data_IF_812823104413
#
_entry.id   IF_812823104413
#
_cell.length_a   1.000
_cell.length_b   1.000
_cell.length_c   1.000
_cell.angle_alpha   90.00
_cell.angle_beta   90.00
_cell.angle_gamma   90.00
#
_symmetry.space_group_name_H-M   'P 1'
#
loop_
_entity.id
_entity.type
_entity.pdbx_description
1 polymer ?
#
# COMPACT_ATOMS: atom_id res chain seq x y z
N UNK A 1 -4.29 -11.85 6.86
CA UNK A 1 -3.31 -11.68 5.24
C UNK A 1 -2.91 -10.07 6.10
N UNK A 2 -1.16 -10.40 5.79
CA UNK A 2 -0.33 -9.49 6.04
C UNK A 2 -0.65 -8.51 4.43
N UNK A 3 -0.50 -7.19 4.30
CA UNK A 3 -0.45 -6.83 3.17
C UNK A 3 1.17 -5.67 3.06
N UNK A 4 2.27 -6.09 2.37
CA UNK A 4 3.29 -5.73 1.81
C UNK A 4 3.46 -4.43 1.14
N UNK A 5 4.21 -3.45 1.06
CA UNK A 5 4.41 -1.89 0.29
C UNK A 5 5.91 -2.18 0.02
N UNK A 6 6.31 -1.86 -1.12
CA UNK A 6 7.75 -2.05 -1.50
C UNK A 6 8.50 -0.15 -1.26
N UNK A 7 9.46 -0.68 -0.71
CA UNK A 7 10.36 0.17 -0.05
C UNK A 7 11.53 0.71 -1.09
N UNK A 8 11.93 1.72 -1.13
CA UNK A 8 12.71 3.10 -2.06
C UNK A 8 13.72 1.75 -2.80
N UNK A 9 14.46 0.72 -2.45
CA UNK A 9 15.01 -0.21 -3.09
C UNK A 9 14.07 -0.39 -4.34
N UNK A 10 13.20 -0.82 -4.35
CA UNK A 10 12.58 -1.11 -5.72
C UNK A 10 11.60 0.45 -6.37
N UNK A 11 11.41 1.31 -5.62
CA UNK A 11 10.63 2.73 -5.89
C UNK A 11 11.84 3.66 -6.32
N UNK A 12 13.43 3.45 -6.10
CA UNK A 12 13.98 4.60 -6.68
C UNK A 12 13.29 4.61 -8.02
N UNK A 13 14.01 6.00 -9.13
CA UNK A 13 13.91 5.54 -10.23
C UNK A 13 14.49 4.95 -11.17
N UNK A 14 15.79 4.94 -10.53
CA UNK A 14 16.82 4.31 -11.03
C UNK A 14 16.97 2.81 -10.58
N UNK A 15 15.71 1.99 -10.17
CA UNK A 15 16.02 1.16 -9.51
C UNK A 15 15.67 -0.26 -10.64
N UNK A 16 16.67 -1.75 -10.51
CA UNK A 16 16.37 -2.41 -11.51
C UNK A 16 14.70 -2.86 -11.33
N UNK A 17 13.75 -2.50 -10.47
CA UNK A 17 12.12 -3.33 -10.46
C UNK A 17 11.65 -2.14 -11.17
N UNK A 18 11.87 -0.80 -11.09
CA UNK A 18 11.27 -0.22 -12.24
C UNK A 18 11.91 -0.27 -13.33
N UNK A 19 12.81 -0.43 -13.71
CA UNK A 19 13.35 -1.18 -15.34
C UNK A 19 12.75 -2.50 -15.84
N UNK A 20 12.46 -3.37 -14.88
CA UNK A 20 11.70 -4.63 -15.03
C UNK A 20 10.24 -4.00 -15.70
N UNK A 21 9.46 -3.43 -14.54
CA UNK A 21 8.09 -3.14 -14.49
C UNK A 21 7.73 -2.26 -15.89
N UNK A 22 8.90 -1.39 -16.27
CA UNK A 22 8.65 -0.59 -17.62
C UNK A 22 8.41 -1.68 -18.62
N UNK A 23 9.94 -2.61 -18.75
CA UNK A 23 10.29 -3.36 -20.01
C UNK A 23 9.44 -4.44 -19.94
N UNK A 24 8.99 -5.28 -19.05
CA UNK A 24 8.93 -6.95 -19.03
C UNK A 24 7.82 -6.77 -18.87
N UNK A 25 7.21 -5.96 -18.52
CA UNK A 25 5.45 -5.85 -17.59
C UNK A 25 4.97 -4.90 -18.28
N UNK A 26 5.22 -4.08 -18.64
CA UNK A 26 4.40 -2.78 -19.66
C UNK A 26 5.38 -3.03 -20.90
N UNK A 27 5.79 -3.26 -21.46
CA UNK A 27 6.15 -3.79 -22.89
C UNK A 27 6.62 -2.42 -23.49
N UNK A 28 7.36 -1.25 -22.65
CA UNK A 28 7.65 -0.14 -22.90
C UNK A 28 8.70 -0.09 -23.97
N UNK A 29 8.88 0.75 -25.11
CA UNK A 29 10.03 0.40 -26.39
C UNK A 29 10.78 1.56 -24.89
N UNK A 30 12.24 1.46 -25.64
CA UNK A 30 13.50 2.89 -25.18
C UNK A 30 12.69 4.09 -24.70
N UNK A 31 12.06 4.37 -26.26
CA UNK A 31 11.97 6.06 -25.50
C UNK A 31 10.96 6.34 -24.61
N UNK A 32 9.84 5.50 -24.82
CA UNK A 32 8.24 5.51 -23.55
C UNK A 32 9.22 5.51 -22.53
N UNK A 33 10.00 3.76 -21.95
CA UNK A 33 10.83 4.20 -20.46
C UNK A 33 11.29 5.46 -20.29
N UNK A 34 12.73 5.89 -21.29
CA UNK A 34 12.99 7.22 -20.80
C UNK A 34 12.19 8.38 -20.64
N UNK A 35 10.58 8.88 -20.88
CA UNK A 35 9.78 9.57 -20.50
C UNK A 35 9.26 9.38 -18.92
N UNK A 36 9.06 8.23 -19.34
CA UNK A 36 8.22 7.63 -17.96
C UNK A 36 8.98 7.60 -16.83
N UNK A 37 10.42 6.93 -16.76
CA UNK A 37 11.79 7.85 -16.08
C UNK A 37 11.44 8.75 -15.49
N UNK A 38 11.15 10.09 -16.38
CA UNK A 38 11.33 11.47 -16.68
C UNK A 38 10.35 11.72 -15.50
N UNK A 39 8.71 11.06 -15.96
CA UNK A 39 7.85 11.58 -15.08
C UNK A 39 8.13 11.10 -13.22
N UNK A 40 8.48 10.05 -13.63
CA UNK A 40 8.53 9.50 -12.22
C UNK A 40 9.46 10.08 -11.29
N UNK A 41 10.77 10.49 -11.48
CA UNK A 41 11.66 11.52 -11.23
C UNK A 41 11.14 12.85 -11.15
N UNK A 42 10.63 13.65 -11.94
CA UNK A 42 9.83 14.51 -11.68
C UNK A 42 8.71 14.26 -10.10
N UNK A 43 7.98 13.68 -10.48
CA UNK A 43 7.10 13.19 -9.57
C UNK A 43 7.37 12.86 -8.24
N UNK A 44 9.02 12.38 -7.68
CA UNK A 44 9.51 12.31 -6.78
C UNK A 44 10.22 13.65 -6.05
N UNK A 45 10.88 14.17 -7.06
CA UNK A 45 11.56 15.37 -6.39
C UNK A 45 10.37 16.49 -6.64
N UNK A 46 9.57 16.94 -7.26
CA UNK A 46 9.14 18.39 -7.66
C UNK A 46 7.77 18.00 -7.26
N UNK A 47 6.63 17.00 -7.20
CA UNK A 47 5.46 16.97 -6.97
C UNK A 47 4.83 16.25 -5.56
N UNK A 48 5.56 15.60 -5.09
CA UNK A 48 5.60 14.77 -3.87
C UNK A 48 6.52 15.12 -2.90
N UNK A 49 7.78 15.62 -3.12
CA UNK A 49 8.90 16.37 -2.24
C UNK A 49 9.41 15.27 -1.52
N UNK A 50 9.69 14.04 -2.00
CA UNK A 50 10.13 12.58 -1.43
C UNK A 50 11.05 11.60 -1.98
N UNK A 51 11.75 12.14 -2.72
CA UNK A 51 12.72 11.68 -3.23
C UNK A 51 14.12 11.49 -2.41
N UNK A 52 14.64 10.40 -2.15
CA UNK A 52 15.51 9.58 -1.30
C UNK A 52 14.85 9.83 0.10
N UNK A 53 13.44 10.15 0.09
CA UNK A 53 13.30 9.78 1.75
C UNK A 53 12.33 8.43 2.13
N UNK A 54 13.01 7.75 2.55
CA UNK A 54 13.14 6.52 2.71
C UNK A 54 11.52 6.46 3.41
N UNK A 55 11.44 6.78 4.53
CA UNK A 55 10.22 6.88 5.09
C UNK A 55 8.80 7.09 4.27
N UNK A 56 8.89 8.60 3.79
CA UNK A 56 7.90 9.15 3.21
C UNK A 56 7.00 8.07 1.90
N UNK A 57 8.58 7.45 1.30
CA UNK A 57 8.42 6.84 -0.19
C UNK A 57 7.38 5.53 0.52
N UNK A 58 8.11 4.56 1.73
CA UNK A 58 7.30 4.04 1.85
C UNK A 58 6.05 4.17 2.53
N UNK A 59 5.60 5.14 2.96
CA UNK A 59 4.02 5.68 3.57
C UNK A 59 3.58 6.14 1.93
N UNK A 60 3.90 6.96 1.12
CA UNK A 60 3.61 6.55 -0.29
C UNK A 60 2.99 5.66 -0.70
N UNK A 61 4.01 4.33 -1.12
CA UNK A 61 3.47 2.95 -1.72
C UNK A 61 2.44 2.58 -0.23
N UNK A 62 2.68 2.76 0.92
CA UNK A 62 1.25 2.27 1.86
C UNK A 62 -0.25 2.83 1.22
N UNK A 63 -0.27 3.81 0.86
CA UNK A 63 -1.35 4.62 0.67
C UNK A 63 -2.07 3.62 -0.45
N UNK A 64 -1.04 2.95 -1.18
CA UNK A 64 -1.65 2.65 -2.74
C UNK A 64 -1.96 1.39 -2.39
N UNK A 65 -1.51 0.84 -1.03
CA UNK A 65 -2.29 -0.83 -0.30
C UNK A 65 -3.41 -0.48 0.47
N UNK A 66 -3.99 0.55 0.92
CA UNK A 66 -5.01 0.97 1.74
C UNK A 66 -6.42 0.72 0.50
N UNK A 67 -5.81 1.16 -0.96
CA UNK A 67 -6.82 1.50 -2.24
C UNK A 67 -7.03 0.14 -2.25
N UNK A 68 -6.30 -0.89 -2.79
CA UNK A 68 -6.36 -2.20 -2.62
C UNK A 68 -7.58 -3.32 -1.54
N UNK A 69 -6.56 -2.51 0.16
CA UNK A 69 -7.64 -3.00 1.12
C UNK A 69 -9.26 -2.89 0.95
N UNK A 70 -9.09 -1.40 0.59
CA UNK A 70 -10.84 -0.82 0.48
C UNK A 70 -11.47 -1.61 -0.23
N UNK A 71 -10.49 -2.20 -1.50
CA UNK A 71 -11.66 -3.03 -2.53
C UNK A 71 -11.71 -4.31 -1.98
N UNK A 72 -11.10 -5.22 -1.27
CA UNK A 72 -10.82 -6.63 -0.83
C UNK A 72 -12.15 -6.50 0.60
N UNK A 73 -12.08 -5.39 1.52
CA UNK A 73 -13.47 -5.23 2.34
C UNK A 73 -14.51 -4.63 1.89
N UNK A 74 -14.59 -4.12 0.97
CA UNK A 74 -15.79 -3.84 -0.10
C UNK A 74 -16.52 -4.75 -0.39
N UNK A 75 -15.94 -5.47 -1.26
CA UNK A 75 -16.14 -7.28 -1.77
C UNK A 75 -15.97 -8.22 -1.27
N UNK A 76 -15.36 -8.18 0.05
CA UNK A 76 -15.93 -9.23 1.32
C UNK A 76 -17.11 -9.04 1.49
N UNK A 77 -17.93 -8.15 2.30
CA UNK A 77 -19.04 -7.47 2.37
C UNK A 77 -20.10 -7.71 1.64
N UNK A 78 -19.52 -7.32 0.22
CA UNK A 78 -20.83 -8.11 -1.03
C UNK A 78 -21.05 -9.49 -1.23
N UNK A 79 -19.79 -10.20 -0.39
CA UNK A 79 -20.25 -12.00 -0.38
C UNK A 79 -20.40 -12.03 0.44
N UNK A 80 -21.06 -11.67 1.48
CA UNK A 80 -21.01 -12.06 2.99
C UNK A 80 -20.16 -11.84 3.46
N UNK A 81 -18.86 -12.12 3.46
CA UNK A 81 -17.68 -12.19 4.52
C UNK A 81 -17.47 -11.58 5.17
N UNK A 82 -17.32 -11.52 6.70
CA UNK A 82 -16.85 -10.12 7.55
C UNK A 82 -15.16 -10.27 7.25
N UNK A 83 -15.01 -8.67 7.38
CA UNK A 83 -13.84 -8.47 7.62
C UNK A 83 -13.14 -7.23 8.58
N UNK A 84 -11.75 -7.77 8.68
CA UNK A 84 -11.14 -6.23 9.90
C UNK A 84 -9.88 -6.32 9.09
N UNK A 85 -10.19 -4.78 8.84
CA UNK A 85 -8.51 -4.32 9.02
C UNK A 85 -7.70 -3.61 10.15
N UNK A 86 -6.16 -3.91 10.33
CA UNK A 86 -5.85 -4.29 11.65
C UNK A 86 -4.10 -3.26 11.23
N UNK A 87 -4.35 -2.17 11.77
CA UNK A 87 -3.32 -1.56 11.83
C UNK A 87 -2.64 -1.71 13.75
N UNK A 88 -3.08 -2.48 14.44
CA UNK A 88 -2.73 -1.46 16.10
C UNK A 88 -2.02 -3.34 16.26
N UNK A 89 -0.79 -3.34 15.70
CA UNK A 89 0.35 -3.84 16.02
C UNK A 89 2.00 -3.47 16.03
N UNK A 90 2.79 -3.90 16.31
CA UNK A 90 3.89 -3.32 16.99
C UNK A 90 5.08 -3.30 15.46
N UNK A 91 4.87 -2.64 14.55
CA UNK A 91 5.36 -2.99 13.07
C UNK A 91 7.04 -3.68 12.89
N UNK A 92 8.08 -2.85 14.13
CA UNK A 92 9.31 -3.10 14.07
C UNK A 92 9.05 -4.66 14.36
N UNK A 93 8.53 -5.22 15.43
CA UNK A 93 8.37 -6.36 16.24
C UNK A 93 7.36 -7.56 15.23
N UNK A 94 6.65 -7.37 14.55
CA UNK A 94 5.94 -7.75 12.91
C UNK A 94 7.21 -8.02 11.82
N UNK A 95 7.67 -7.19 11.72
CA UNK A 95 8.66 -6.97 10.69
C UNK A 95 9.78 -8.18 10.87
N UNK A 96 10.70 -7.89 12.32
CA UNK A 96 11.20 -8.78 12.78
C UNK A 96 10.67 -10.39 12.79
N UNK A 97 9.80 -10.65 12.95
CA UNK A 97 9.24 -12.18 12.81
C UNK A 97 9.09 -12.91 11.84
N UNK A 98 8.35 -11.95 10.64
CA UNK A 98 8.29 -12.33 9.28
C UNK A 98 9.58 -12.26 8.87
N UNK A 99 10.68 -11.30 8.36
CA UNK A 99 11.90 -11.86 7.66
C UNK A 99 12.86 -12.76 9.04
N UNK A 100 13.16 -13.33 10.21
CA UNK A 100 13.17 -14.28 10.63
C UNK A 100 12.55 -15.77 9.61
N UNK A 101 11.42 -15.71 9.64
CA UNK A 101 10.22 -16.93 8.99
C UNK A 101 10.92 -16.61 7.52
N UNK A 102 11.45 -15.85 7.47
CA UNK A 102 11.68 -16.34 5.58
C UNK A 102 10.69 -15.05 4.71
N UNK A 103 9.67 -14.65 5.51
CA UNK A 103 8.42 -14.68 4.80
C UNK A 103 8.31 -13.03 4.24
N UNK A 104 9.10 -12.04 4.53
CA UNK A 104 9.49 -10.99 4.36
C UNK A 104 11.21 -10.34 3.74
N UNK A 105 11.93 -10.48 3.14
CA UNK A 105 12.44 -9.55 2.26
C UNK A 105 12.74 -7.86 2.72
N UNK A 106 13.36 -7.43 4.01
CA UNK A 106 12.74 -5.81 4.38
C UNK A 106 13.80 -5.15 3.87
N UNK A 107 14.28 -5.85 2.95
CA UNK A 107 15.07 -4.13 1.68
C UNK A 107 14.34 -4.17 0.80
N UNK A 108 13.38 -4.96 0.31
CA UNK A 108 12.79 -4.96 -0.88
C UNK A 108 10.76 -4.26 -0.12
N UNK A 109 10.50 -4.92 0.90
CA UNK A 109 9.30 -4.36 1.79
C UNK A 109 8.98 -4.33 3.06
N UNK A 110 8.35 -4.07 3.26
CA UNK A 110 7.61 -3.57 4.62
C UNK A 110 6.23 -3.74 5.01
N UNK A 111 5.71 -3.91 5.90
CA UNK A 111 4.50 -3.96 6.54
C UNK A 111 3.71 -3.13 6.41
N UNK A 112 2.86 -2.91 5.34
CA UNK A 112 1.84 -1.65 5.23
C UNK A 112 0.63 -2.05 6.11
N UNK A 113 -0.26 -3.10 6.07
CA UNK A 113 -1.16 -3.15 6.79
C UNK A 113 -1.97 -4.30 7.15
N UNK A 114 -2.51 -5.51 7.47
CA UNK A 114 -3.19 -6.01 7.83
C UNK A 114 -4.36 -6.47 7.43
N UNK A 115 -5.24 -6.99 7.29
CA UNK A 115 -6.81 -8.03 7.34
C UNK A 115 -6.68 -9.56 7.77
N UNK A 116 -8.09 -9.12 8.58
CA UNK A 116 -8.35 -11.08 8.61
C UNK A 116 -10.22 -10.80 7.72
N UNK A 117 -10.41 -12.01 7.68
CA UNK A 117 -11.56 -12.36 7.15
C UNK A 117 -12.32 -13.49 7.58
N UNK A 118 -13.31 -14.03 7.17
CA UNK A 118 -14.24 -15.23 8.24
C UNK A 118 -15.80 -14.61 8.09
N UNK A 119 -16.44 -15.26 8.62
CA UNK A 119 -17.85 -14.94 9.23
C UNK A 119 -17.49 -14.57 11.22
N UNK A 120 -18.94 -13.82 11.02
CA UNK A 120 -19.16 -13.29 12.55
C UNK A 120 -19.68 -14.51 13.34
N UNK A 121 -19.34 -14.56 14.66
CA UNK A 121 -19.80 -15.42 15.72
C UNK A 121 -21.47 -15.04 16.22
N UNK A 122 -21.19 -13.40 16.51
CA UNK A 122 -22.23 -12.91 16.83
C UNK A 122 -22.09 -11.56 16.18
N UNK A 123 -23.11 -11.05 15.95
CA UNK A 123 -23.85 -9.74 15.51
C UNK A 123 -22.95 -8.38 16.52
N UNK A 124 -22.53 -7.38 15.59
CA UNK A 124 -22.21 -6.10 16.05
C UNK A 124 -23.64 -5.69 17.84
N UNK A 125 -23.09 -5.65 18.69
CA UNK A 125 -23.52 -5.12 20.14
C UNK A 125 -24.34 -3.85 19.79
N UNK A 126 -22.76 -2.67 18.78
CA UNK A 126 -23.39 -1.01 18.81
C UNK A 126 -23.93 -1.15 17.02
N UNK A 127 -24.58 -0.26 16.78
CA UNK A 127 -24.70 0.67 15.67
C UNK A 127 -23.62 0.84 14.96
N UNK A 128 -23.30 0.91 13.91
CA UNK A 128 -22.51 2.12 13.49
C UNK A 128 -22.78 3.47 13.82
N UNK A 129 -21.63 4.11 13.94
CA UNK A 129 -21.38 5.50 14.13
C UNK A 129 -20.46 6.03 12.87
N UNK A 130 -20.90 7.25 12.64
CA UNK A 130 -20.00 7.97 11.84
C UNK A 130 -20.14 9.42 12.42
N UNK A 131 -19.43 10.47 11.85
CA UNK A 131 -19.59 11.50 11.83
C UNK A 131 -20.71 11.89 10.88
N UNK A 132 -21.57 13.28 11.29
CA UNK A 132 -22.22 13.80 9.93
C UNK A 132 -21.70 14.10 8.31
N UNK A 133 -22.50 14.19 7.62
CA UNK A 133 -22.11 14.15 5.90
C UNK A 133 -21.58 15.59 5.55
N UNK A 134 -22.54 16.60 6.35
CA UNK A 134 -21.65 18.06 6.31
C UNK A 134 -20.89 17.86 7.23
N UNK A 135 -20.29 17.63 8.07
CA UNK A 135 -18.97 17.60 8.83
C UNK A 135 -17.88 17.24 8.31
N UNK A 136 -17.98 16.17 6.89
CA UNK A 136 -16.78 15.84 6.27
C UNK A 136 -16.77 15.70 4.96
N UNK A 137 -18.01 16.66 4.03
CA UNK A 137 -17.92 17.15 2.79
C UNK A 137 -17.90 18.55 2.65
N UNK A 138 -17.63 19.16 1.46
CA UNK A 138 -17.87 20.51 0.94
C UNK A 138 -17.77 20.84 0.11
N UNK A 139 -18.98 21.26 -0.71
CA UNK A 139 -18.95 22.04 -2.03
C UNK A 139 -18.68 23.21 -2.06
N UNK A 140 -17.83 23.32 -3.26
CA UNK A 140 -17.38 24.27 -3.98
C UNK A 140 -17.36 24.45 -5.33
#
# INVERSE_FOLDING_TARGET
MIILARKNADLHPQSTYITHMMNDIHGLNAEAQSLRRGFFDTFQKDHFCFYNNDPKIFDWACKQCYIALGNMLSVAGLLGVDSLPIEGFNHAQVEEILADSGLLDSKHFGVAVMCAFGFRLNEPKHAKTRQSLESITRFV
#
